data_IF_946451658863
#
_entry.id   IF_946451658863
#
_cell.length_a   1.000
_cell.length_b   1.000
_cell.length_c   1.000
_cell.angle_alpha   90.00
_cell.angle_beta   90.00
_cell.angle_gamma   90.00
#
_symmetry.space_group_name_H-M   'P 1'
#
loop_
_entity.id
_entity.type
_entity.pdbx_description
1 polymer ?
#
# COMPACT_ATOMS: atom_id res chain seq x y z
N UNK A 1 -7.45 7.97 -20.33
CA UNK A 1 -6.05 7.52 -20.86
C UNK A 1 -5.27 8.62 -21.38
N UNK A 2 -5.45 9.57 -22.29
CA UNK A 2 -4.51 10.86 -22.51
C UNK A 2 -4.09 11.15 -20.91
N UNK A 3 -4.55 11.98 -20.31
CA UNK A 3 -3.98 12.58 -19.57
C UNK A 3 -2.83 11.53 -19.02
N UNK A 4 -3.35 10.24 -18.30
CA UNK A 4 -2.32 9.00 -18.12
C UNK A 4 -1.27 8.97 -19.14
N UNK A 5 -1.33 8.59 -20.26
CA UNK A 5 -0.05 8.77 -21.28
C UNK A 5 0.52 9.88 -21.51
N UNK A 6 0.16 11.01 -21.28
CA UNK A 6 1.27 12.27 -21.28
C UNK A 6 1.53 12.04 -20.21
N UNK A 7 1.70 12.05 -18.94
CA UNK A 7 2.56 12.23 -17.13
C UNK A 7 3.74 10.93 -18.03
N UNK A 8 3.55 9.99 -18.40
CA UNK A 8 4.51 9.02 -19.03
C UNK A 8 5.24 10.05 -19.68
N UNK A 9 4.96 10.29 -20.85
CA UNK A 9 6.01 11.60 -21.74
C UNK A 9 6.99 12.27 -20.77
N UNK A 10 6.21 12.85 -19.47
CA UNK A 10 6.76 13.63 -18.38
C UNK A 10 7.64 13.01 -17.75
N UNK A 11 6.95 11.45 -17.22
CA UNK A 11 8.12 10.78 -16.58
C UNK A 11 9.57 10.55 -17.21
N UNK A 12 9.18 10.01 -18.33
CA UNK A 12 10.44 9.80 -19.51
C UNK A 12 11.40 11.29 -19.39
N UNK A 13 10.64 12.43 -19.12
CA UNK A 13 11.65 13.49 -19.18
C UNK A 13 12.66 13.62 -17.97
N UNK A 14 12.41 13.12 -17.30
CA UNK A 14 12.95 13.16 -16.07
C UNK A 14 13.65 11.84 -15.86
N UNK A 15 12.53 10.93 -15.97
CA UNK A 15 13.89 9.57 -15.46
C UNK A 15 13.42 8.39 -15.92
N UNK A 16 13.96 8.37 -17.34
CA UNK A 16 13.18 6.93 -18.72
C UNK A 16 13.63 5.63 -17.69
N UNK A 17 13.12 4.44 -17.41
CA UNK A 17 13.13 3.19 -17.08
C UNK A 17 13.05 3.04 -15.77
N UNK A 18 11.91 3.59 -14.52
CA UNK A 18 11.75 3.58 -13.69
C UNK A 18 10.99 2.21 -13.28
N UNK A 19 10.91 1.61 -11.84
CA UNK A 19 9.90 0.78 -11.71
C UNK A 19 8.81 0.98 -11.66
N UNK A 20 8.23 0.07 -12.31
CA UNK A 20 6.50 -0.40 -13.42
C UNK A 20 5.64 0.63 -11.88
N UNK A 21 5.97 0.13 -10.59
CA UNK A 21 4.80 0.68 -9.46
C UNK A 21 4.98 1.74 -9.86
N UNK A 22 6.09 3.14 -9.23
CA UNK A 22 6.15 3.96 -9.47
C UNK A 22 5.74 4.95 -10.46
N UNK A 23 6.37 4.34 -11.88
CA UNK A 23 5.61 5.31 -12.77
C UNK A 23 4.17 5.02 -13.45
N UNK A 24 3.55 3.93 -13.02
CA UNK A 24 1.93 3.55 -12.99
C UNK A 24 0.89 4.21 -12.20
N UNK A 25 1.79 4.21 -10.95
CA UNK A 25 0.83 4.41 -9.74
C UNK A 25 0.71 6.20 -9.91
N UNK A 26 2.07 7.03 -9.65
CA UNK A 26 1.90 8.17 -10.57
C UNK A 26 1.55 8.89 -11.26
N UNK A 27 1.25 8.13 -12.80
CA UNK A 27 0.24 8.51 -13.62
C UNK A 27 -1.36 8.60 -13.64
N UNK A 28 -1.73 7.31 -12.51
CA UNK A 28 -2.99 7.51 -11.89
C UNK A 28 -3.24 8.60 -11.90
N UNK A 29 -2.41 8.76 -10.03
CA UNK A 29 -2.75 9.83 -9.29
C UNK A 29 -2.42 11.31 -10.31
N UNK A 30 -1.58 11.29 -11.18
CA UNK A 30 -1.69 12.53 -11.79
C UNK A 30 -2.80 13.01 -12.99
N UNK A 31 -3.67 11.72 -13.42
CA UNK A 31 -4.84 11.63 -14.11
C UNK A 31 -6.10 12.21 -13.93
N UNK A 32 -5.95 11.70 -11.70
CA UNK A 32 -7.23 11.89 -10.99
C UNK A 32 -6.93 13.30 -11.07
N UNK A 33 -5.41 14.03 -10.52
CA UNK A 33 -5.44 15.78 -10.41
C UNK A 33 -5.38 16.33 -11.42
N UNK A 34 -5.59 15.39 -12.86
CA UNK A 34 -5.73 16.64 -13.87
C UNK A 34 -7.25 17.03 -14.05
N UNK A 35 -8.36 15.88 -13.80
CA UNK A 35 -9.45 15.56 -14.31
C UNK A 35 -9.99 14.85 -13.31
N UNK A 36 -10.23 15.42 -11.43
CA UNK A 36 -11.40 14.03 -10.79
C UNK A 36 -12.77 13.77 -10.90
N UNK A 37 -13.03 14.48 -11.93
CA UNK A 37 -14.59 14.00 -12.32
C UNK A 37 -14.57 12.76 -13.60
N UNK A 38 -13.53 11.88 -13.91
CA UNK A 38 -13.17 11.07 -14.69
C UNK A 38 -14.23 9.62 -13.64
N UNK A 39 -13.94 9.76 -12.27
CA UNK A 39 -14.32 8.73 -11.27
C UNK A 39 -13.82 7.56 -11.83
N UNK A 40 -12.93 7.57 -12.05
CA UNK A 40 -11.92 6.28 -12.27
C UNK A 40 -10.53 5.77 -11.61
N UNK A 41 -10.51 6.49 -10.64
CA UNK A 41 -9.04 6.70 -9.65
C UNK A 41 -9.64 5.33 -8.66
N UNK A 42 -11.30 5.38 -7.93
CA UNK A 42 -11.95 4.68 -7.37
C UNK A 42 -11.82 2.85 -8.05
N UNK A 43 -11.95 2.75 -9.12
CA UNK A 43 -11.61 1.70 -9.63
C UNK A 43 -10.11 1.29 -9.65
N UNK A 44 -9.12 1.85 -9.86
CA UNK A 44 -7.88 1.31 -10.04
C UNK A 44 -7.44 0.90 -8.73
N UNK A 45 -7.65 1.53 -7.52
CA UNK A 45 -7.19 1.58 -5.89
C UNK A 45 -7.83 0.07 -5.08
N UNK A 46 -8.73 -0.64 -5.75
CA UNK A 46 -9.79 -1.44 -5.36
C UNK A 46 -9.08 -2.51 -5.19
N UNK A 47 -8.01 -2.48 -6.05
CA UNK A 47 -6.98 -3.92 -5.99
C UNK A 47 -6.18 -3.98 -5.02
N UNK A 48 -5.78 -2.74 -4.49
CA UNK A 48 -4.74 -2.34 -3.02
C UNK A 48 -5.38 -2.39 -1.98
N UNK A 49 -6.82 -1.57 -1.80
CA UNK A 49 -7.98 -1.97 -0.44
C UNK A 49 -8.41 -3.55 -0.78
N UNK A 50 -8.33 -4.45 -1.57
CA UNK A 50 -8.76 -5.40 -1.27
C UNK A 50 -7.74 -6.57 -1.13
N UNK A 51 -6.89 -6.25 -1.16
CA UNK A 51 -5.32 -7.16 -1.21
C UNK A 51 -4.34 -6.24 -0.33
N UNK A 52 -4.36 -5.32 0.81
CA UNK A 52 -3.49 -4.80 1.95
C UNK A 52 -2.40 -5.51 1.93
N UNK A 53 -2.64 -6.53 2.15
CA UNK A 53 -1.50 -7.64 3.17
C UNK A 53 -0.31 -7.74 1.88
N UNK A 54 -0.38 -7.37 0.42
CA UNK A 54 0.70 -7.17 -0.31
C UNK A 54 1.49 -6.33 -0.42
N UNK A 55 2.82 -6.47 -0.22
CA UNK A 55 3.65 -5.08 -0.30
C UNK A 55 3.57 -4.06 -1.76
N UNK A 56 3.55 -3.27 -1.13
CA UNK A 56 3.39 -1.68 -2.26
C UNK A 56 5.01 -2.08 -3.15
N UNK A 57 6.04 -3.05 -2.91
CA UNK A 57 7.19 -3.25 -3.65
C UNK A 57 7.12 -4.15 -4.45
N UNK A 58 6.32 -5.31 -4.01
CA UNK A 58 6.23 -6.44 -4.82
C UNK A 58 5.83 -6.34 -6.41
N UNK A 59 6.67 -6.69 -7.35
CA UNK A 59 7.00 -6.54 -8.44
C UNK A 59 5.62 -7.29 -9.08
N UNK A 60 5.03 -6.84 -10.26
CA UNK A 60 4.04 -7.14 -10.66
C UNK A 60 3.88 -8.81 -11.40
N UNK A 61 2.73 -9.50 -11.19
CA UNK A 61 2.84 -10.90 -11.49
C UNK A 61 2.67 -11.53 -12.73
N UNK A 62 2.69 -10.07 -13.42
CA UNK A 62 2.80 -10.65 -15.16
C UNK A 62 2.13 -9.10 -15.95
N UNK A 63 2.03 -9.34 -16.96
CA UNK A 63 1.91 -8.18 -17.99
C UNK A 63 0.57 -7.92 -17.42
N UNK A 64 -0.44 -8.32 -17.23
CA UNK A 64 -2.14 -7.57 -16.84
C UNK A 64 -2.24 -7.46 -15.29
N UNK A 65 -0.93 -7.47 -14.71
CA UNK A 65 -1.35 -7.38 -13.23
C UNK A 65 -1.56 -5.64 -12.33
N UNK A 66 -3.13 -5.48 -12.71
CA UNK A 66 -3.60 -4.08 -12.70
C UNK A 66 -3.03 -3.05 -10.90
N UNK A 67 -2.30 -4.29 -9.74
CA UNK A 67 -1.46 -3.99 -8.79
C UNK A 67 -0.45 -2.97 -9.11
N UNK A 68 -0.04 -2.10 -10.08
CA UNK A 68 1.04 -0.87 -10.03
C UNK A 68 0.32 0.10 -10.07
N UNK A 69 -1.06 -0.13 -10.77
CA UNK A 69 -2.03 1.37 -10.68
C UNK A 69 -2.52 1.31 -9.51
N UNK A 70 -3.00 1.00 -8.78
CA UNK A 70 -3.37 0.87 -7.14
C UNK A 70 -3.01 0.94 -6.56
N UNK A 71 -1.54 1.28 -6.29
CA UNK A 71 -0.40 2.02 -5.45
C UNK A 71 -0.46 3.44 -5.48
N UNK A 72 -1.08 3.97 -6.82
CA UNK A 72 -1.56 4.84 -6.77
C UNK A 72 -2.57 5.90 -5.03
N UNK A 73 -2.92 5.22 -4.48
CA UNK A 73 -3.46 5.55 -3.90
C UNK A 73 -2.39 5.99 -2.35
N UNK A 74 -1.33 5.34 -2.33
CA UNK A 74 -0.17 5.71 -1.28
C UNK A 74 0.14 7.10 -2.03
N UNK A 75 0.53 7.65 -3.36
CA UNK A 75 0.42 8.77 -3.77
C UNK A 75 -0.44 9.79 -3.39
N UNK A 76 -1.76 9.46 -3.59
CA UNK A 76 -2.64 9.88 -3.11
C UNK A 76 -2.78 10.72 -1.33
N UNK A 77 -2.46 10.12 -0.78
CA UNK A 77 -1.87 9.84 0.90
C UNK A 77 -1.11 10.74 1.08
N UNK A 78 -0.20 10.29 0.29
CA UNK A 78 1.33 11.79 0.20
C UNK A 78 0.91 13.11 -0.41
N UNK A 79 0.28 12.79 -1.13
CA UNK A 79 -0.71 14.73 -1.14
C UNK A 79 -1.13 15.16 -0.51
N UNK A 80 -2.53 14.06 0.02
CA UNK A 80 -3.00 14.72 0.97
C UNK A 80 -2.65 15.70 2.27
N UNK A 81 -1.29 14.61 2.43
CA UNK A 81 -0.46 15.13 3.44
C UNK A 81 0.36 16.58 3.40
N UNK A 82 0.43 16.44 2.41
CA UNK A 82 2.13 17.08 2.39
C UNK A 82 2.05 17.98 0.86
N UNK A 83 1.34 17.56 0.29
CA UNK A 83 0.57 18.38 -0.92
C UNK A 83 1.36 17.59 -2.63
N UNK A 84 1.18 17.91 -3.63
CA UNK A 84 0.96 17.63 -4.58
C UNK A 84 2.84 17.71 -5.32
N UNK A 85 3.34 18.74 -4.66
CA UNK A 85 4.63 18.96 -4.59
C UNK A 85 5.67 17.51 -4.54
N UNK A 86 5.11 16.90 -3.44
CA UNK A 86 6.09 15.79 -3.17
C UNK A 86 6.24 14.31 -4.42
N UNK A 87 5.40 14.49 -5.26
CA UNK A 87 5.46 13.65 -6.51
C UNK A 87 6.41 14.37 -7.27
N UNK A 88 6.38 15.52 -7.57
CA UNK A 88 7.43 16.53 -8.37
C UNK A 88 8.63 15.54 -7.42
N UNK A 89 8.83 16.63 -6.46
CA UNK A 89 9.92 16.17 -6.07
C UNK A 89 10.66 14.88 -6.37
N UNK A 90 9.83 13.50 -6.08
CA UNK A 90 10.27 12.08 -6.27
C UNK A 90 10.62 12.47 -7.45
N UNK A 91 10.24 12.47 -8.56
CA UNK A 91 10.68 12.31 -10.03
C UNK A 91 11.70 13.11 -10.51
N UNK A 92 11.64 14.80 -9.34
CA UNK A 92 13.53 14.99 -9.50
C UNK A 92 14.36 14.31 -8.90
N UNK A 93 14.34 13.61 -7.56
CA UNK A 93 14.91 12.83 -6.77
C UNK A 93 15.58 11.38 -8.06
N UNK A 94 14.45 10.72 -8.79
CA UNK A 94 14.91 9.99 -9.65
C UNK A 94 15.76 10.46 -10.98
N UNK A 95 15.64 11.83 -11.20
CA UNK A 95 16.30 12.33 -12.31
C UNK A 95 17.79 12.44 -12.06
N UNK A 96 18.13 12.45 -10.91
CA UNK A 96 19.55 12.37 -10.35
C UNK A 96 20.30 11.31 -9.80
N UNK A 97 19.28 10.16 -10.14
CA UNK A 97 19.45 8.46 -9.35
C UNK A 97 19.27 7.56 -10.46
N UNK A 98 19.60 7.93 -11.49
CA UNK A 98 18.87 6.87 -12.83
C UNK A 98 19.42 5.77 -12.57
N UNK A 99 20.32 5.36 -11.94
CA UNK A 99 20.44 3.95 -11.78
C UNK A 99 20.00 3.37 -10.27
N UNK A 100 19.35 3.90 -9.66
CA UNK A 100 18.80 3.72 -8.22
C UNK A 100 17.20 3.16 -8.34
N UNK A 101 17.36 1.54 -8.71
CA UNK A 101 15.58 1.57 -9.10
C UNK A 101 14.67 0.69 -7.38
N UNK A 102 14.97 1.84 -6.50
CA UNK A 102 14.46 2.03 -5.00
C UNK A 102 13.93 2.80 -4.90
N UNK A 103 12.61 3.07 -5.72
CA UNK A 103 11.70 4.52 -5.56
C UNK A 103 11.22 5.21 -3.76
N UNK A 104 11.34 3.77 -2.74
CA UNK A 104 10.82 3.85 -1.64
C UNK A 104 11.82 4.68 -0.94
N UNK A 105 12.85 4.10 -1.54
CA UNK A 105 14.41 5.02 -0.41
C UNK A 105 14.07 6.35 -1.29
N UNK A 106 14.15 6.42 -2.36
CA UNK A 106 14.11 8.79 -2.45
C UNK A 106 12.97 9.17 -1.94
N UNK A 107 11.49 8.71 -2.00
CA UNK A 107 10.01 8.90 -1.26
C UNK A 107 11.11 9.17 0.38
N UNK A 108 11.85 8.12 1.24
CA UNK A 108 12.09 8.16 2.28
C UNK A 108 13.34 9.44 2.85
N UNK A 109 14.00 9.95 1.88
CA UNK A 109 15.12 10.77 1.46
C UNK A 109 14.65 12.39 1.71
N UNK A 110 13.03 12.60 1.01
CA UNK A 110 12.65 13.50 0.62
C UNK A 110 11.56 13.54 1.85
N UNK A 111 11.21 12.51 2.44
CA UNK A 111 10.62 13.08 3.48
C UNK A 111 10.88 13.15 4.84
N UNK A 112 12.53 12.87 4.83
CA UNK A 112 13.63 13.15 6.21
C UNK A 112 14.23 14.45 5.86
N UNK A 113 14.06 14.78 4.80
CA UNK A 113 14.93 16.03 4.51
C UNK A 113 14.13 17.04 4.16
N UNK A 114 12.83 17.10 3.91
CA UNK A 114 11.43 18.27 3.62
C UNK A 114 10.44 18.26 4.69
N UNK A 115 10.37 16.97 5.07
CA UNK A 115 8.94 17.36 5.51
C UNK A 115 9.39 16.36 7.35
N UNK A 116 10.33 16.02 7.40
CA UNK A 116 10.51 15.86 8.98
C UNK A 116 10.32 14.65 10.18
N UNK A 117 10.03 13.61 8.37
CA UNK A 117 9.69 12.27 8.85
C UNK A 117 10.30 11.13 8.31
N UNK A 118 9.38 9.89 8.53
CA UNK A 118 10.12 8.73 7.62
C UNK A 118 8.80 8.37 6.73
N UNK A 119 9.67 7.26 5.74
CA UNK A 119 8.75 6.28 4.95
C UNK A 119 8.17 5.19 6.02
N UNK A 120 8.62 4.77 6.94
CA UNK A 120 8.16 4.00 8.08
C UNK A 120 6.67 4.53 9.15
N UNK A 121 7.23 5.60 9.26
CA UNK A 121 6.10 6.20 10.19
C UNK A 121 5.19 7.09 8.60
N UNK A 122 4.90 6.97 7.89
CA UNK A 122 4.01 7.63 6.50
C UNK A 122 3.14 6.44 6.10
N UNK A 123 3.77 4.96 6.09
CA UNK A 123 3.52 4.50 5.54
C UNK A 123 2.76 3.32 6.97
N UNK A 124 2.68 3.74 7.65
CA UNK A 124 2.32 3.50 9.51
C UNK A 124 0.68 4.17 8.97
N UNK A 125 0.70 5.78 8.98
CA UNK A 125 0.10 6.35 8.88
C UNK A 125 -1.30 5.91 7.76
N UNK A 126 -0.51 5.70 6.31
CA UNK A 126 -1.62 5.31 5.40
C UNK A 126 -2.22 4.26 5.50
N UNK A 127 -1.49 3.31 6.25
CA UNK A 127 -2.33 2.00 6.67
C UNK A 127 -3.51 2.23 7.82
N UNK A 128 -3.28 2.60 8.47
CA UNK A 128 -4.59 3.48 8.90
C UNK A 128 -5.51 3.78 8.87
N UNK A 129 -5.09 5.34 7.56
CA UNK A 129 -6.21 6.28 6.72
C UNK A 129 -6.92 5.29 6.15
N UNK A 130 -6.59 3.93 5.30
CA UNK A 130 -7.48 2.82 4.72
C UNK A 130 -8.57 2.29 5.46
N UNK A 131 -8.65 2.34 6.98
CA UNK A 131 -9.60 1.72 7.81
C UNK A 131 -10.54 2.94 7.38
N UNK A 132 -10.60 4.05 6.88
CA UNK A 132 -11.59 5.27 7.17
C UNK A 132 -11.91 5.31 5.10
N UNK A 133 -12.17 4.05 4.90
CA UNK A 133 -12.85 4.22 3.21
C UNK A 133 -14.11 4.09 3.83
N UNK A 134 -15.19 4.42 2.14
CA UNK A 134 -16.39 3.78 2.18
C UNK A 134 -16.99 3.97 3.38
N UNK A 135 -18.13 3.31 3.91
CA UNK A 135 -18.92 3.93 4.71
C UNK A 135 -18.26 4.19 6.10
N UNK A 136 -17.40 3.98 6.48
CA UNK A 136 -16.18 4.16 7.79
C UNK A 136 -15.54 5.23 7.47
N UNK A 137 -15.94 5.97 6.45
CA UNK A 137 -15.21 7.37 5.88
C UNK A 137 -15.03 8.64 6.77
N UNK A 138 -13.65 9.18 7.13
CA UNK A 138 -14.07 10.33 8.11
C UNK A 138 -12.79 11.21 7.72
N UNK A 139 -13.46 12.29 6.98
CA UNK A 139 -12.52 13.15 6.28
C UNK A 139 -11.55 13.81 7.24
N UNK A 140 -11.76 14.38 8.70
CA UNK A 140 -11.37 14.49 9.14
C UNK A 140 -9.98 13.64 10.42
N UNK A 141 -9.81 13.00 10.21
CA UNK A 141 -9.10 11.55 10.23
C UNK A 141 -8.26 11.05 9.08
N UNK A 142 -9.02 11.02 7.74
CA UNK A 142 -7.77 10.38 6.78
C UNK A 142 -8.49 11.50 5.62
N UNK A 143 -8.75 9.97 3.74
CA UNK A 143 -8.85 10.98 2.88
C UNK A 143 -10.07 11.44 3.25
N UNK A 144 -9.68 12.84 2.45
CA UNK A 144 -11.38 13.75 1.99
C UNK A 144 -11.86 13.15 0.97
N UNK A 145 -11.56 12.46 0.43
CA UNK A 145 -12.87 11.72 -0.76
C UNK A 145 -13.15 10.11 -0.31
N UNK A 146 -12.64 9.74 0.73
CA UNK A 146 -12.83 8.39 0.85
C UNK A 146 -13.71 7.73 1.44
N UNK A 147 -15.55 8.13 1.27
CA UNK A 147 -16.68 7.76 1.24
C UNK A 147 -16.62 7.63 -0.24
N UNK A 148 -15.87 7.68 -1.32
CA UNK A 148 -16.06 7.01 -2.57
C UNK A 148 -15.57 5.73 -2.99
N UNK A 149 -14.35 5.64 -2.10
CA UNK A 149 -13.28 4.81 -2.00
C UNK A 149 -13.92 3.84 -1.48
N UNK A 150 -13.49 2.54 -2.05
CA UNK A 150 -13.39 0.71 -1.68
C UNK A 150 -13.58 0.52 -0.18
N UNK A 151 -13.86 -0.16 0.36
CA UNK A 151 -13.58 -0.66 2.04
C UNK A 151 -12.46 -1.52 2.21
N UNK A 152 -11.55 -1.04 2.75
CA UNK A 152 -10.32 -2.08 3.06
C UNK A 152 -10.75 -3.03 3.36
N UNK A 153 -9.97 -4.67 2.79
CA UNK A 153 -10.40 -6.07 2.92
C UNK A 153 -10.02 -6.35 4.54
N UNK A 154 -10.90 -6.90 5.05
CA UNK A 154 -10.94 -7.11 6.51
C UNK A 154 -11.16 -8.42 7.10
N UNK A 155 -10.81 -9.19 7.95
CA UNK A 155 -11.34 -10.67 8.13
C UNK A 155 -11.98 -10.38 9.56
N UNK A 156 -13.73 -10.68 9.42
CA UNK A 156 -14.43 -10.74 11.06
C UNK A 156 -13.70 -12.10 11.80
N UNK A 157 -13.68 -11.39 12.89
CA UNK A 157 -12.96 -12.16 14.14
C UNK A 157 -14.24 -12.11 15.55
N UNK A 158 -13.74 -13.05 16.35
CA UNK A 158 -14.51 -13.09 17.75
C UNK A 158 -13.38 -12.81 18.88
N UNK A 159 -13.44 -12.29 19.73
CA UNK A 159 -12.93 -11.96 21.20
C UNK A 159 -13.04 -12.94 22.28
N UNK A 160 -11.67 -13.94 22.97
CA UNK A 160 -10.32 -13.28 22.26
C UNK A 160 -9.57 -13.63 21.48
N UNK A 161 -9.06 -12.98 20.52
CA UNK A 161 -8.39 -13.26 19.26
C UNK A 161 -7.38 -13.29 19.59
N UNK A 162 -6.71 -14.45 18.82
CA UNK A 162 -5.01 -14.62 18.86
C UNK A 162 -4.87 -14.95 17.20
N UNK A 163 -4.05 -14.48 16.57
CA UNK A 163 -3.69 -14.51 15.32
C UNK A 163 -2.34 -14.75 15.50
N UNK A 164 -2.16 -16.31 15.43
CA UNK A 164 -0.99 -17.48 15.14
C UNK A 164 -0.11 -17.22 13.69
N UNK A 165 0.83 -16.38 13.78
CA UNK A 165 1.56 -16.51 12.81
C UNK A 165 1.00 -15.81 11.62
N UNK A 166 0.68 -14.53 11.13
CA UNK A 166 -0.15 -14.31 9.70
C UNK A 166 1.26 -13.77 9.28
N UNK A 167 1.70 -13.90 8.15
CA UNK A 167 2.65 -12.95 7.32
C UNK A 167 2.42 -11.87 6.91
N UNK A 168 3.45 -11.05 7.32
CA UNK A 168 3.45 -9.85 6.83
C UNK A 168 4.65 -9.62 6.17
N UNK A 169 4.16 -8.87 5.19
CA UNK A 169 5.66 -8.75 4.00
C UNK A 169 5.70 -6.97 4.33
N UNK A 170 6.61 -6.76 3.99
CA UNK A 170 7.46 -4.91 4.64
C UNK A 170 6.47 -4.70 3.34
N UNK A 171 6.42 -3.71 4.03
CA UNK A 171 5.18 -2.38 3.22
C UNK A 171 4.22 -3.05 3.21
N UNK A 172 2.94 -3.88 4.12
CA UNK A 172 1.98 -4.10 4.12
C UNK A 172 0.60 -4.32 5.52
N UNK A 173 -0.07 -4.48 5.21
CA UNK A 173 -1.26 -4.27 6.15
C UNK A 173 -2.03 -5.54 6.42
N UNK A 174 -2.62 -5.71 7.48
CA UNK A 174 -3.93 -6.44 7.56
C UNK A 174 -5.03 -5.98 8.45
N UNK A 175 -5.87 -6.52 8.24
CA UNK A 175 -7.03 -5.99 9.44
C UNK A 175 -8.11 -6.99 9.64
N UNK A 176 -8.43 -7.33 11.15
CA UNK A 176 -9.49 -7.96 11.52
C UNK A 176 -10.15 -6.73 12.20
N UNK A 177 -11.70 -7.07 11.90
CA UNK A 177 -12.61 -6.54 12.76
C UNK A 177 -13.89 -7.51 13.62
N UNK A 178 -13.49 -6.96 14.73
CA UNK A 178 -14.57 -7.42 16.20
C UNK A 178 -15.37 -6.76 16.98
N UNK A 179 -16.83 -7.43 17.19
CA UNK A 179 -17.77 -6.35 18.23
C UNK A 179 -16.66 -6.60 19.94
N UNK A 180 -16.59 -5.44 20.53
CA UNK A 180 -15.63 -6.06 21.76
C UNK A 180 -16.98 -6.83 22.65
N UNK A 181 -17.75 -6.94 22.58
CA UNK A 181 -18.97 -7.52 23.78
C UNK A 181 -19.16 -7.11 24.93
N UNK A 182 -18.96 -7.66 25.41
CA UNK A 182 -19.56 -7.25 27.20
C UNK A 182 -18.31 -6.65 27.93
N UNK A 183 -16.95 -6.77 27.27
CA UNK A 183 -15.58 -6.09 27.70
C UNK A 183 -15.52 -4.61 27.52
N UNK A 184 -15.03 -4.03 29.03
CA UNK A 184 -15.00 -2.83 29.34
C UNK A 184 -13.96 -1.82 28.49
N UNK A 185 -12.85 -2.50 28.33
CA UNK A 185 -11.90 -2.09 27.33
C UNK A 185 -10.90 -3.46 26.91
N UNK A 186 -10.57 -2.72 25.92
CA UNK A 186 -9.78 -3.67 24.69
C UNK A 186 -8.62 -3.14 24.49
N UNK A 187 -7.30 -4.30 24.73
CA UNK A 187 -5.99 -4.40 24.07
C UNK A 187 -5.72 -5.28 22.92
N UNK A 188 -4.43 -4.73 23.29
CA UNK A 188 -3.65 -5.97 21.55
C UNK A 188 -2.32 -6.08 22.04
N UNK A 189 -1.53 -6.87 22.16
CA UNK A 189 -0.38 -7.11 21.98
C UNK A 189 0.59 -7.82 21.73
N UNK A 190 1.44 -7.74 21.09
CA UNK A 190 2.42 -8.94 20.29
C UNK A 190 2.87 -10.28 21.48
N UNK A 191 2.62 -11.33 21.33
CA UNK A 191 2.96 -12.23 22.18
C UNK A 191 4.75 -12.55 22.05
N UNK A 192 5.31 -12.62 22.94
CA UNK A 192 6.83 -12.91 23.14
C UNK A 192 6.95 -14.20 22.11
N UNK A 193 8.25 -14.56 20.94
CA UNK A 193 8.05 -15.26 20.13
C UNK A 193 9.70 -15.54 19.80
N UNK A 194 10.03 -16.42 19.51
CA UNK A 194 11.33 -16.38 18.87
C UNK A 194 11.81 -15.75 17.55
N UNK A 195 10.66 -15.08 16.87
CA UNK A 195 10.37 -14.53 15.71
C UNK A 195 10.65 -13.13 15.81
N UNK A 196 11.47 -12.37 14.85
CA UNK A 196 11.78 -11.50 14.69
C UNK A 196 10.35 -10.10 14.69
N UNK A 197 9.82 -9.22 15.59
CA UNK A 197 8.77 -8.34 15.33
C UNK A 197 8.78 -6.92 15.53
N UNK A 198 10.16 -6.52 15.59
CA UNK A 198 10.94 -4.97 15.49
C UNK A 198 10.30 -4.58 14.76
N UNK A 199 9.63 -3.50 14.81
CA UNK A 199 9.19 -2.67 14.00
C UNK A 199 7.55 -2.50 13.56
N UNK A 200 7.09 -3.63 13.35
CA UNK A 200 5.18 -3.97 13.96
C UNK A 200 4.82 -3.32 14.87
N UNK A 201 3.55 -2.29 13.88
CA UNK A 201 2.64 -1.58 14.67
C UNK A 201 1.32 -2.60 14.34
N UNK A 202 0.49 -2.60 16.04
CA UNK A 202 -0.71 -2.33 15.83
C UNK A 202 -1.54 -1.07 16.46
N UNK A 203 -2.66 -0.80 15.27
CA UNK A 203 -3.84 -0.06 15.89
C UNK A 203 -4.92 -0.69 16.25
N UNK A 204 -5.51 -0.23 17.07
CA UNK A 204 -7.03 -0.28 17.32
C UNK A 204 -8.43 0.84 16.43
N UNK A 205 -9.10 0.70 15.91
CA UNK A 205 -9.77 1.67 15.40
C UNK A 205 -11.25 1.70 15.70
N UNK A 206 -11.82 2.76 16.93
CA UNK A 206 -13.40 2.01 17.27
C UNK A 206 -13.95 2.51 16.26
N UNK A 207 -15.34 2.22 16.27
CA UNK A 207 -16.71 2.27 15.07
C UNK A 207 -17.45 1.69 16.19
N UNK A 208 -18.15 3.36 16.29
CA UNK A 208 -19.75 3.60 17.02
C UNK A 208 -20.92 3.50 16.20
N UNK A 209 -21.87 3.65 16.55
CA UNK A 209 -23.43 3.51 15.60
C UNK A 209 -23.03 4.57 14.26
N UNK A 210 -22.69 5.65 14.36
CA UNK A 210 -22.76 6.90 13.34
C UNK A 210 -21.33 7.01 12.81
N UNK A 211 -20.44 6.97 13.39
CA UNK A 211 -19.22 7.12 12.88
C UNK A 211 -17.82 6.39 13.72
N UNK A 212 -16.68 6.26 12.96
CA UNK A 212 -15.61 5.67 13.19
C UNK A 212 -14.94 6.81 14.07
N UNK A 213 -14.22 6.38 15.00
CA UNK A 213 -13.63 7.08 16.07
C UNK A 213 -12.18 7.66 15.78
N UNK A 214 -11.07 8.07 16.92
CA UNK A 214 -10.00 8.82 16.25
C UNK A 214 -9.08 6.94 16.16
N UNK A 215 -7.89 6.94 15.67
CA UNK A 215 -7.54 5.50 15.43
C UNK A 215 -6.04 5.68 17.12
N UNK A 216 -6.41 4.43 17.74
CA UNK A 216 -5.45 4.42 18.67
C UNK A 216 -4.10 3.71 18.27
N UNK A 217 -3.02 3.98 18.70
CA UNK A 217 -1.76 3.42 18.63
C UNK A 217 -1.86 2.45 19.61
N UNK A 218 -1.92 1.05 19.58
CA UNK A 218 -1.47 -0.04 21.01
C UNK A 218 -0.25 -0.24 21.29
N UNK A 219 0.94 -0.14 22.56
CA UNK A 219 1.72 -0.46 22.73
C UNK A 219 1.78 0.05 23.89
N UNK A 220 2.61 -0.97 24.72
CA UNK A 220 2.77 -1.31 26.19
C UNK A 220 1.39 -1.66 26.92
N UNK A 221 0.64 -2.07 26.08
CA UNK A 221 -0.59 -2.49 26.96
C UNK A 221 -1.64 -1.67 26.88
N UNK A 222 -1.66 -0.44 25.85
CA UNK A 222 -2.55 0.37 25.77
C UNK A 222 -3.75 -0.04 25.86
N UNK A 223 -5.12 0.24 26.88
CA UNK A 223 -6.21 0.09 27.34
C UNK A 223 -7.06 1.06 26.38
N UNK A 224 -8.02 0.67 25.25
CA UNK A 224 -9.10 1.13 24.94
C UNK A 224 -10.68 0.77 25.22
N UNK A 225 -11.56 1.65 26.11
CA UNK A 225 -12.15 1.99 26.33
C UNK A 225 -13.58 1.32 25.04
N UNK A 226 -14.29 0.64 25.51
CA UNK A 226 -15.41 -0.26 24.28
C UNK A 226 -16.79 0.64 24.77
N UNK A 227 -16.85 1.83 25.73
CA UNK A 227 -17.83 3.28 25.90
C UNK A 227 -18.13 3.26 24.48
N UNK A 228 -19.73 3.32 23.87
CA UNK A 228 -20.53 3.59 22.87
C UNK A 228 -19.69 3.08 21.64
N UNK A 229 -18.87 2.06 21.66
CA UNK A 229 -18.42 1.02 20.60
C UNK A 229 -18.74 0.08 20.32
N UNK A 230 -19.58 -0.07 18.95
CA UNK A 230 -20.06 -1.52 18.24
C UNK A 230 -18.66 -2.22 17.71
N UNK A 231 -17.84 -1.82 17.19
CA UNK A 231 -16.93 -3.24 16.77
C UNK A 231 -15.41 -1.76 16.25
N UNK A 232 -14.87 -2.79 16.74
CA UNK A 232 -13.34 -2.47 16.46
C UNK A 232 -12.63 -2.76 14.75
N UNK A 233 -12.13 -2.07 14.49
CA UNK A 233 -11.09 -2.47 13.65
C UNK A 233 -8.98 -2.94 14.23
N UNK A 234 -9.02 -3.97 14.32
CA UNK A 234 -7.36 -4.38 14.83
C UNK A 234 -6.29 -4.32 13.04
N UNK A 235 -5.76 -2.73 13.03
CA UNK A 235 -4.89 -2.86 12.02
C UNK A 235 -3.62 -3.75 12.18
N UNK A 236 -2.54 -4.76 11.57
CA UNK A 236 -1.29 -5.30 12.23
C UNK A 236 -0.73 -4.94 10.48
N UNK A 237 0.24 -3.48 11.03
CA UNK A 237 1.09 -3.38 9.90
C UNK A 237 2.79 -3.27 10.34
N UNK A 238 3.15 -3.67 8.92
CA UNK A 238 4.52 -3.91 9.24
C UNK A 238 5.29 -2.58 8.28
N UNK A 239 5.61 -1.40 8.60
CA UNK A 239 6.09 -0.28 7.94
C UNK A 239 7.30 -0.45 7.62
N UNK A 240 7.92 -1.23 7.07
CA UNK A 240 9.30 -1.70 6.90
C UNK A 240 9.67 -1.54 5.69
N UNK A 241 11.21 -1.09 4.80
CA UNK A 241 10.75 -0.60 3.46
C UNK A 241 11.82 -2.05 3.27
N UNK A 242 11.84 -2.57 3.83
CA UNK A 242 12.75 -4.00 3.53
C UNK A 242 12.98 -5.01 4.68
N UNK A 243 13.38 -5.91 4.24
CA UNK A 243 13.45 -7.30 5.27
C UNK A 243 12.51 -8.75 4.66
N UNK A 244 12.69 -9.64 5.37
CA UNK A 244 12.30 -10.98 5.53
C UNK A 244 10.60 -10.96 5.72
N UNK A 245 9.55 -11.61 5.68
CA UNK A 245 8.37 -11.47 5.62
C UNK A 245 8.13 -11.47 7.67
N UNK A 246 7.98 -10.80 8.25
CA UNK A 246 7.59 -10.84 9.86
C UNK A 246 6.64 -12.20 9.88
N UNK A 247 6.22 -13.02 10.74
CA UNK A 247 5.48 -13.96 11.43
C UNK A 247 4.55 -13.28 12.87
N UNK A 248 4.32 -12.27 13.31
CA UNK A 248 3.78 -12.35 15.14
C UNK A 248 2.85 -13.37 15.46
N UNK A 249 3.12 -13.36 16.69
CA UNK A 249 1.36 -13.92 17.17
C UNK A 249 1.16 -12.45 18.01
N UNK A 250 -0.71 -12.28 17.35
CA UNK A 250 -1.24 -11.15 18.07
C UNK A 250 -2.14 -11.40 18.68
N UNK A 251 -2.22 -10.98 20.22
CA UNK A 251 -3.10 -11.40 21.08
C UNK A 251 -4.15 -10.09 21.33
N UNK A 252 -5.78 -10.69 21.44
CA UNK A 252 -6.69 -9.52 21.47
C UNK A 252 -7.38 -9.64 22.39
N UNK A 253 -8.16 -8.46 23.20
CA UNK A 253 -8.76 -9.17 23.97
C UNK A 253 -9.06 -8.04 25.63
N UNK A 254 -9.49 -8.19 26.47
CA UNK A 254 -9.49 -7.79 27.70
C UNK A 254 -8.08 -7.68 28.22
N UNK A 255 -7.31 -6.89 29.38
CA UNK A 255 -5.64 -7.50 29.73
C UNK A 255 -5.53 -8.57 30.09
N UNK A 256 -6.96 -8.66 30.58
CA UNK A 256 -6.55 -10.43 31.11
C UNK A 256 -6.53 -11.54 30.20
N UNK A 257 -7.45 -11.33 29.13
CA UNK A 257 -7.13 -12.27 27.92
C UNK A 257 -6.04 -12.04 27.51
N UNK A 258 -4.94 -10.80 26.64
CA UNK A 258 -4.35 -10.83 26.22
C UNK A 258 -2.98 -11.18 27.22
N UNK A 259 -2.67 -11.42 28.60
CA UNK A 259 -1.86 -11.95 29.44
C UNK A 259 -1.93 -13.35 29.02
N UNK A 260 -3.11 -14.20 29.30
CA UNK A 260 -3.21 -15.40 29.00
C UNK A 260 -2.98 -15.88 27.49
N UNK A 261 -3.15 -14.97 26.91
CA UNK A 261 -2.59 -15.55 25.29
C UNK A 261 -1.37 -15.53 25.41
N UNK A 262 -0.33 -14.35 25.59
CA UNK A 262 0.73 -13.99 26.07
C UNK A 262 1.95 -15.31 26.77
N UNK A 263 0.53 -15.62 27.86
CA UNK A 263 1.53 -17.01 28.45
C UNK A 263 1.40 -18.87 27.75
N UNK A 264 0.48 -18.52 27.17
CA UNK A 264 0.50 -20.00 26.06
C UNK A 264 0.85 -19.42 24.38
N UNK A 265 1.43 -18.58 24.49
CA UNK A 265 1.96 -18.71 23.12
C UNK A 265 3.22 -19.13 23.49
N UNK A 266 3.71 -20.50 23.02
CA UNK A 266 5.23 -21.09 22.27
C UNK A 266 5.93 -20.37 21.52
N UNK A 267 7.24 -20.30 22.19
CA UNK A 267 8.63 -20.06 21.02
C UNK A 267 8.59 -20.97 19.89
N UNK A 268 8.66 -20.45 18.87
CA UNK A 268 8.73 -21.30 18.01
C UNK A 268 10.01 -22.32 17.94
N UNK A 269 9.74 -23.65 18.01
CA UNK A 269 10.25 -24.71 17.74
C UNK A 269 11.41 -24.47 16.57
N UNK A 270 12.25 -23.94 16.40
CA UNK A 270 13.25 -23.49 14.79
C UNK A 270 12.91 -24.92 14.36
N UNK A 271 11.98 -25.38 14.17
CA UNK A 271 11.58 -26.84 13.31
C UNK A 271 10.78 -25.87 11.43
N UNK A 272 11.70 -26.15 10.69
CA UNK A 272 11.32 -25.66 9.04
C UNK A 272 9.82 -26.35 8.87
N UNK A 273 8.74 -25.22 9.33
CA UNK A 273 7.41 -25.77 8.96
C UNK A 273 7.36 -25.44 7.53
N UNK A 274 7.12 -26.94 7.02
CA UNK A 274 6.75 -27.37 5.48
C UNK A 274 6.02 -25.54 4.76
N UNK A 275 6.63 -24.59 4.23
CA UNK A 275 5.77 -23.69 3.45
C UNK A 275 4.58 -24.74 2.87
N UNK A 276 3.03 -25.10 3.42
CA UNK A 276 2.24 -25.49 2.86
C UNK A 276 2.14 -24.23 2.01
N UNK A 277 2.49 -24.42 0.52
CA UNK A 277 2.01 -23.68 -0.65
C UNK A 277 1.26 -23.81 -0.68
N UNK A 278 0.39 -21.85 -0.72
CA UNK A 278 -0.39 -21.57 -1.62
C UNK A 278 -0.37 -22.23 -3.03
N UNK A 279 -1.56 -23.00 -3.68
CA UNK A 279 -1.65 -23.46 -4.89
C UNK A 279 -1.13 -22.22 -5.60
N UNK A 280 -0.02 -22.05 -6.27
CA UNK A 280 0.33 -21.60 -7.64
C UNK A 280 -0.87 -21.87 -8.42
N UNK A 281 -1.09 -20.73 -8.84
CA UNK A 281 -2.35 -20.75 -9.78
C UNK A 281 -1.84 -21.87 -10.69
N UNK A 282 -2.67 -23.20 -11.31
CA UNK A 282 -2.38 -24.57 -11.94
C UNK A 282 -1.97 -23.94 -13.49
N UNK A 283 -0.71 -24.24 -13.46
CA UNK A 283 -0.21 -24.80 -14.74
C UNK A 283 -1.44 -25.41 -15.11
N UNK A 284 -2.00 -24.77 -16.43
CA UNK A 284 -3.43 -25.56 -17.23
C UNK A 284 -2.06 -25.87 -18.26
N UNK A 285 -1.39 -27.11 -17.94
CA UNK A 285 -0.66 -27.75 -18.88
C UNK A 285 -1.68 -28.00 -20.06
N UNK A 286 -1.77 -27.55 -21.21
CA UNK A 286 -2.91 -27.60 -22.76
C UNK A 286 -1.85 -28.59 -22.94
N UNK A 287 -2.80 -30.21 -23.09
CA UNK A 287 -1.99 -31.27 -23.79
C UNK A 287 -1.59 -30.90 -25.14
N UNK A 288 -0.28 -31.66 -25.47
CA UNK A 288 -0.16 -31.79 -26.97
C UNK A 288 -0.37 -32.06 -28.27
N UNK A 289 -0.44 -31.78 -29.24
CA UNK A 289 -0.92 -31.64 -30.47
C UNK A 289 0.44 -32.06 -31.50
N UNK A 290 0.65 -33.08 -32.36
CA UNK A 290 1.88 -33.14 -33.08
C UNK A 290 2.01 -33.36 -33.92
N UNK A 291 2.79 -32.25 -34.54
CA UNK A 291 3.45 -32.58 -36.04
C UNK A 291 2.62 -31.33 -37.45
N UNK A 292 3.84 -30.28 -37.46
CA UNK A 292 3.28 -29.64 -38.71
C UNK A 292 4.29 -28.78 -38.86
N UNK A 293 5.61 -28.83 -39.52
CA UNK A 293 7.11 -28.10 -39.95
C UNK A 293 6.47 -27.23 -40.94
N UNK A 294 6.43 -26.10 -40.76
CA UNK A 294 6.27 -25.24 -41.65
C UNK A 294 7.35 -24.44 -41.59
N UNK A 295 8.76 -24.05 -42.22
CA UNK A 295 9.69 -23.11 -42.27
C UNK A 295 9.12 -21.94 -42.32
N UNK A 296 9.26 -20.99 -41.76
CA UNK A 296 8.99 -19.31 -41.52
C UNK A 296 10.73 -18.73 -42.70
N UNK A 297 10.28 -17.84 -43.63
CA UNK A 297 10.96 -17.43 -44.37
C UNK A 297 12.14 -16.13 -43.74
N UNK A 298 13.01 -15.38 -43.84
CA UNK A 298 13.52 -14.34 -43.09
C UNK A 298 12.82 -13.59 -42.56
N UNK A 299 12.22 -12.51 -42.10
CA UNK A 299 11.72 -10.88 -42.44
C UNK A 299 12.45 -9.96 -42.87
N UNK A 300 11.58 -9.19 -43.55
CA UNK A 300 12.08 -8.27 -44.17
C UNK A 300 12.58 -6.98 -43.01
N UNK A 301 13.85 -6.57 -44.31
CA UNK A 301 14.48 -5.17 -43.28
C UNK A 301 13.69 -4.20 -43.36
N UNK A 302 13.47 -3.60 -41.94
CA UNK A 302 12.55 -2.50 -41.72
C UNK A 302 13.67 -0.99 -41.83
N UNK A 303 14.02 -0.09 -42.70
CA UNK A 303 14.50 0.96 -42.62
C UNK A 303 14.43 1.73 -41.01
N UNK A 304 16.02 2.01 -40.69
CA UNK A 304 16.22 3.05 -39.79
C UNK A 304 15.80 3.93 -40.01
N UNK A 305 15.17 4.68 -39.13
CA UNK A 305 14.89 5.95 -38.82
C UNK A 305 16.16 6.27 -37.49
N UNK A 306 16.58 7.17 -38.55
CA UNK A 306 17.64 8.28 -37.64
C UNK A 306 16.67 9.24 -36.88
N UNK A 307 16.72 9.02 -35.31
CA UNK A 307 16.16 10.58 -35.05
C UNK A 307 17.45 11.32 -34.61
N UNK A 308 17.73 12.22 -34.83
CA UNK A 308 18.07 13.92 -34.64
C UNK A 308 17.60 14.32 -33.18
N UNK A 309 19.18 13.79 -32.16
CA UNK A 309 19.06 14.43 -30.66
C UNK A 309 19.03 16.44 -31.15
N UNK A 310 17.58 16.67 -30.66
CA UNK A 310 17.38 18.14 -30.58
C UNK A 310 17.08 18.69 -29.46
N UNK A 311 17.40 18.53 -28.12
CA UNK A 311 16.73 19.09 -27.00
C UNK A 311 16.13 20.95 -27.37
N UNK A 312 14.72 20.91 -27.03
CA UNK A 312 14.36 22.16 -26.22
C UNK A 312 13.38 21.60 -25.08
N UNK A 313 14.25 21.34 -23.93
CA UNK A 313 13.59 21.21 -22.50
C UNK A 313 12.86 22.27 -22.00
N UNK A 314 12.35 23.03 -21.77
CA UNK A 314 11.83 24.47 -21.39
C UNK A 314 10.14 24.60 -21.22
N UNK A 315 9.67 24.42 -22.00
CA UNK A 315 7.83 25.24 -22.40
C UNK A 315 7.06 24.12 -21.90
N UNK A 316 7.63 22.70 -21.59
CA UNK A 316 6.05 22.04 -20.96
C UNK A 316 5.88 21.85 -19.83
N UNK A 317 7.54 22.31 -19.12
CA UNK A 317 7.26 22.39 -17.56
C UNK A 317 6.63 23.45 -16.79
N UNK A 318 6.12 24.66 -17.49
CA UNK A 318 5.54 25.80 -17.11
C UNK A 318 3.98 25.18 -17.22
N UNK A 319 3.55 24.25 -18.03
CA UNK A 319 2.05 24.13 -18.29
C UNK A 319 1.53 23.19 -17.70
N UNK A 320 2.72 22.04 -16.81
CA UNK A 320 2.03 21.83 -15.75
C UNK A 320 2.14 22.12 -14.52
N UNK A 321 2.92 22.93 -14.03
CA UNK A 321 3.31 23.71 -12.67
C UNK A 321 1.87 24.67 -12.94
N UNK A 322 1.29 25.75 -14.28
CA UNK A 322 0.24 26.38 -14.48
C UNK A 322 -1.30 25.49 -14.09
N UNK A 323 -1.21 24.46 -14.18
CA UNK A 323 -2.71 23.84 -13.88
C UNK A 323 -2.23 23.35 -12.57
N UNK A 324 -1.01 23.17 -11.70
CA UNK A 324 -1.07 22.37 -10.60
C UNK A 324 -1.14 23.92 -9.47
N UNK A 325 -1.17 24.73 -10.08
CA UNK A 325 -1.09 26.18 -9.28
C UNK A 325 -2.51 26.81 -8.91
N UNK A 326 -2.86 26.42 -10.54
CA UNK A 326 -4.87 26.80 -10.84
C UNK A 326 -5.42 26.50 -10.08
N UNK A 327 -5.63 25.47 -9.46
CA UNK A 327 -6.71 24.78 -8.50
C UNK A 327 -6.88 25.29 -6.74
N UNK A 328 -5.35 26.26 -7.00
CA UNK A 328 -5.83 26.86 -5.41
C UNK A 328 -6.10 28.10 -5.21
N UNK A 329 -7.85 28.14 -5.88
CA UNK A 329 -8.17 29.47 -5.98
C UNK A 329 -9.96 28.88 -5.66
#
# INVERSE_FOLDING_TARGET
>A
MGSHELFHAVQAGYAAGQDLIVSEATAVWATERFDPTLNDFEAFIRRFLERPERSIFVAPSGLVDGYPYSVSLFFRFLDERFGPEIVLELWQQLEQTPDVDDWVASVDGILSANYGTSFTDEYEQFAVWNVYTGRRANPTQAYQEGARYPLVASTDAELPLVLDRPRMFAASARYWRFAPGNRETITADLAPTDDDTEGLQLWLVPSGVNATMAPIKVLDQTEVSTEDVESMMLAVINPLQTGSSLRPTVCVGSPQEVEACKANAQPSDGGMGDDAGMPDGGDMDAGGSPDGGVDPGPPPETGGCTAHSGAPGGSLLWLLLGVMLWNRH
#
